data_IF_768474469258
#
_entry.id   IF_768474469258
#
_cell.length_a   1.000
_cell.length_b   1.000
_cell.length_c   1.000
_cell.angle_alpha   90.00
_cell.angle_beta   90.00
_cell.angle_gamma   90.00
#
_symmetry.space_group_name_H-M   'P 1'
#
loop_
_entity.id
_entity.type
_entity.pdbx_description
1 polymer ?
#
# COMPACT_ATOMS: atom_id res chain seq x y z
N UNK A 1 -7.87 13.17 -9.54
CA UNK A 1 -7.65 11.55 -9.14
C UNK A 1 -7.01 10.95 -9.95
N UNK A 2 -7.70 10.86 -10.74
CA UNK A 2 -7.21 10.18 -12.30
C UNK A 2 -5.68 10.39 -13.06
N UNK A 3 -5.26 11.50 -12.75
CA UNK A 3 -4.11 12.02 -13.21
C UNK A 3 -3.07 11.91 -12.26
N UNK A 4 -3.48 12.20 -10.95
CA UNK A 4 -2.31 11.35 -9.79
C UNK A 4 -2.31 9.85 -9.37
N UNK A 5 -3.19 9.23 -9.85
CA UNK A 5 -2.86 8.24 -9.90
C UNK A 5 -1.96 7.46 -10.94
N UNK A 6 -2.26 8.12 -12.32
CA UNK A 6 -1.54 7.35 -13.07
C UNK A 6 -0.15 8.07 -13.06
N UNK A 7 0.08 9.59 -12.60
CA UNK A 7 1.54 9.83 -12.18
C UNK A 7 2.03 8.75 -10.71
N UNK A 8 1.41 8.71 -9.92
CA UNK A 8 1.88 7.62 -9.11
C UNK A 8 2.58 6.31 -9.60
N UNK A 9 1.63 5.72 -10.53
CA UNK A 9 1.79 4.37 -11.17
C UNK A 9 3.28 4.67 -11.93
N UNK A 10 3.06 5.39 -12.92
CA UNK A 10 4.71 5.58 -13.66
C UNK A 10 5.46 5.85 -12.88
N UNK A 11 5.71 6.65 -11.43
CA UNK A 11 6.77 6.75 -10.43
C UNK A 11 7.45 5.16 -10.11
N UNK A 12 5.98 4.30 -9.61
CA UNK A 12 6.18 3.00 -8.66
C UNK A 12 7.21 2.31 -9.81
N UNK A 13 6.47 2.39 -11.19
CA UNK A 13 7.91 1.74 -12.07
C UNK A 13 8.88 1.84 -12.54
N UNK A 14 9.39 3.23 -12.38
CA UNK A 14 10.42 3.93 -11.96
C UNK A 14 11.57 3.09 -11.26
N UNK A 15 10.48 3.47 -10.00
CA UNK A 15 11.27 2.52 -8.59
C UNK A 15 11.40 1.07 -8.81
N UNK A 16 10.40 0.10 -9.00
CA UNK A 16 10.45 -1.51 -9.10
C UNK A 16 11.17 -2.05 -9.93
N UNK A 17 11.28 -1.12 -10.96
CA UNK A 17 11.89 -1.51 -12.77
C UNK A 17 11.09 -2.88 -12.85
N UNK A 18 10.11 -2.68 -12.85
CA UNK A 18 8.33 -4.00 -12.97
C UNK A 18 7.25 -3.35 -12.92
N UNK A 19 6.54 -4.25 -14.25
CA UNK A 19 5.02 -3.21 -14.53
C UNK A 19 3.90 -4.52 -13.24
N UNK A 20 4.59 -5.26 -12.52
CA UNK A 20 3.32 -6.14 -11.84
C UNK A 20 3.39 -5.48 -10.27
N UNK A 21 4.38 -5.52 -10.02
CA UNK A 21 4.78 -5.01 -8.21
C UNK A 21 4.14 -3.51 -8.11
N UNK A 22 4.01 -2.82 -9.32
CA UNK A 22 3.41 -0.99 -8.79
C UNK A 22 1.89 -1.73 -9.08
N UNK A 23 1.24 -2.76 -9.26
CA UNK A 23 -0.11 -2.83 -9.84
C UNK A 23 -0.61 -3.73 -7.83
N UNK A 24 0.62 -4.61 -7.51
CA UNK A 24 -0.30 -5.10 -6.50
C UNK A 24 -0.03 -4.04 -5.17
N UNK A 25 0.80 -3.12 -5.28
CA UNK A 25 0.72 -1.41 -4.28
C UNK A 25 -0.53 -0.80 -4.41
N UNK A 26 -1.19 -0.86 -5.93
CA UNK A 26 -2.24 0.34 -6.06
C UNK A 26 -3.37 -0.58 -6.10
N UNK A 27 -3.31 -1.78 -6.08
CA UNK A 27 -4.60 -2.58 -5.50
C UNK A 27 -5.06 -2.32 -4.56
N UNK A 28 -3.94 -1.89 -3.34
CA UNK A 28 -4.33 -1.48 -1.80
C UNK A 28 -5.51 -0.50 -1.88
N UNK A 29 -5.41 0.67 -2.87
CA UNK A 29 -6.07 2.04 -2.83
C UNK A 29 -7.35 1.62 -2.23
N UNK A 30 -8.36 0.17 -3.27
CA UNK A 30 -9.45 0.48 -2.87
C UNK A 30 -10.23 0.00 -1.28
N UNK A 31 -9.17 -0.27 -1.16
CA UNK A 31 -9.39 -0.60 0.71
C UNK A 31 -9.85 -0.03 0.94
N UNK A 32 -8.52 1.18 0.92
CA UNK A 32 -8.71 2.56 1.89
C UNK A 32 -10.14 3.32 2.00
N UNK A 33 -10.49 3.29 0.33
CA UNK A 33 -11.95 3.97 0.33
C UNK A 33 -12.89 2.77 1.14
N UNK A 34 -12.83 1.99 0.92
CA UNK A 34 -14.28 1.01 1.64
C UNK A 34 -13.70 1.60 3.66
N UNK A 35 -12.63 1.62 3.72
CA UNK A 35 -12.47 2.11 5.10
C UNK A 35 -13.15 3.49 5.92
N UNK A 36 -12.96 4.30 4.86
CA UNK A 36 -13.66 5.52 4.68
C UNK A 36 -15.07 5.92 4.43
N UNK A 37 -15.87 4.88 3.39
CA UNK A 37 -17.06 5.02 3.20
C UNK A 37 -17.95 4.13 5.11
N UNK A 38 -17.41 3.16 5.31
CA UNK A 38 -17.42 2.44 6.35
C UNK A 38 -17.43 4.02 7.71
N UNK A 39 -16.09 4.61 8.09
CA UNK A 39 -16.09 5.27 8.98
C UNK A 39 -16.98 6.62 9.00
N UNK A 40 -17.34 7.10 7.51
CA UNK A 40 -18.71 8.43 7.56
C UNK A 40 -20.07 7.83 7.25
N UNK A 41 -20.07 6.45 7.26
CA UNK A 41 -21.29 6.06 7.17
C UNK A 41 -21.53 5.73 8.95
N UNK A 42 -20.24 5.28 9.98
CA UNK A 42 -20.64 5.42 10.74
C UNK A 42 -21.24 6.33 12.21
N UNK A 43 -20.36 7.74 11.33
CA UNK A 43 -20.08 9.05 12.30
C UNK A 43 -21.76 9.58 11.28
N UNK A 44 -22.28 8.95 10.05
CA UNK A 44 -23.69 9.88 9.84
C UNK A 44 -23.16 10.95 9.14
N UNK A 45 -22.35 11.39 8.86
CA UNK A 45 -21.68 12.81 8.37
C UNK A 45 -21.37 12.52 6.72
N UNK A 46 -21.34 13.81 6.31
CA UNK A 46 -21.40 13.85 5.04
C UNK A 46 -19.65 13.86 4.60
N UNK A 47 -19.02 13.49 3.65
CA UNK A 47 -17.95 13.85 2.93
C UNK A 47 -17.94 15.02 2.77
N UNK A 48 -17.02 15.84 3.66
CA UNK A 48 -16.68 17.84 3.36
C UNK A 48 -15.15 17.61 2.75
N UNK A 49 -14.99 18.81 2.39
CA UNK A 49 -13.86 18.80 1.58
C UNK A 49 -12.41 18.94 2.93
N UNK A 50 -13.19 18.55 3.59
CA UNK A 50 -11.47 18.72 4.58
C UNK A 50 -11.71 16.79 4.96
N UNK A 51 -12.57 16.62 4.77
CA UNK A 51 -12.79 14.85 4.24
C UNK A 51 -11.96 14.48 3.41
N UNK A 52 -12.14 15.12 2.29
CA UNK A 52 -11.41 14.98 1.39
C UNK A 52 -9.98 14.84 0.99
N UNK A 53 -9.45 15.65 1.77
CA UNK A 53 -7.67 15.74 2.01
C UNK A 53 -7.55 14.51 2.69
N UNK A 54 -8.27 13.97 4.07
CA UNK A 54 -7.74 12.87 5.20
C UNK A 54 -7.39 11.71 3.52
N UNK A 55 -8.71 11.25 2.92
CA UNK A 55 -8.94 10.75 1.90
C UNK A 55 -7.39 10.24 1.39
N UNK A 56 -7.14 11.66 0.64
CA UNK A 56 -5.20 11.74 0.19
C UNK A 56 -4.96 11.25 1.26
N UNK A 57 -4.34 11.84 2.50
CA UNK A 57 -3.04 11.04 2.93
C UNK A 57 -3.58 9.85 3.19
N UNK A 58 -4.23 8.69 3.34
CA UNK A 58 -4.80 7.55 3.90
C UNK A 58 -4.33 6.93 2.87
N UNK A 59 -4.29 7.21 1.44
CA UNK A 59 -4.36 6.95 0.47
C UNK A 59 -2.79 6.82 0.33
N UNK A 60 -1.94 7.84 0.88
CA UNK A 60 -0.38 8.24 0.68
C UNK A 60 0.34 7.35 1.56
N UNK A 61 -0.79 6.87 2.99
CA UNK A 61 0.12 5.53 4.18
C UNK A 61 -0.07 4.58 3.60
N UNK A 62 -1.13 4.03 3.37
CA UNK A 62 -1.48 2.68 2.38
C UNK A 62 -0.83 2.03 1.25
N UNK A 63 -0.33 3.01 0.48
CA UNK A 63 0.36 3.21 -0.32
C UNK A 63 2.27 2.68 -0.26
N UNK A 64 2.46 3.83 0.80
CA UNK A 64 3.79 3.72 1.33
C UNK A 64 3.82 2.44 2.15
N UNK A 65 3.06 1.96 2.83
CA UNK A 65 2.94 0.85 3.80
C UNK A 65 2.98 -0.31 2.77
N UNK A 66 2.60 -0.46 1.40
CA UNK A 66 2.56 -1.41 0.61
C UNK A 66 4.16 -1.50 -0.32
N UNK A 67 4.13 -0.10 -0.32
CA UNK A 67 5.41 -0.34 -1.15
C UNK A 67 6.73 -0.50 -0.28
N UNK A 68 7.34 -0.58 0.75
CA UNK A 68 8.13 -0.80 1.97
C UNK A 68 8.26 -2.27 2.28
N UNK A 69 6.75 -2.95 2.10
CA UNK A 69 6.86 -4.01 1.70
C UNK A 69 6.68 -4.89 0.68
N UNK A 70 7.12 -4.67 -0.36
CA UNK A 70 7.35 -5.38 -1.72
C UNK A 70 8.64 -4.72 -1.51
N UNK A 71 8.71 -3.87 -1.27
CA UNK A 71 10.94 -3.67 -1.50
C UNK A 71 11.38 -4.58 -0.49
N UNK A 72 10.92 -4.79 0.31
CA UNK A 72 11.24 -5.52 1.81
C UNK A 72 11.40 -7.68 1.15
N UNK A 73 10.41 -7.23 0.29
CA UNK A 73 9.80 -8.69 -0.77
C UNK A 73 11.13 -8.88 -1.58
N UNK A 74 11.41 -8.43 -2.16
CA UNK A 74 12.46 -7.81 -3.74
C UNK A 74 14.12 -8.10 -2.67
N UNK A 75 14.58 -7.12 -1.55
CA UNK A 75 15.26 -7.29 -1.03
C UNK A 75 15.24 -8.73 -0.17
N UNK A 76 14.55 -9.70 0.07
CA UNK A 76 14.66 -11.01 0.99
C UNK A 76 14.90 -11.94 0.00
N UNK A 77 14.29 -11.81 -1.56
CA UNK A 77 14.42 -12.31 -2.84
C UNK A 77 15.68 -12.30 -3.92
N UNK A 78 16.41 -11.58 -3.54
CA UNK A 78 17.55 -10.97 -3.72
C UNK A 78 18.72 -11.92 -2.59
N UNK A 79 18.30 -11.58 -1.75
CA UNK A 79 19.90 -12.47 -1.07
C UNK A 79 19.56 -14.06 -0.47
N UNK A 80 18.32 -14.47 -0.65
CA UNK A 80 18.33 -16.10 -0.97
C UNK A 80 17.43 -16.58 -1.97
N UNK A 81 18.38 -16.50 -2.95
CA UNK A 81 17.57 -16.81 -4.36
C UNK A 81 17.17 -18.60 -5.06
N UNK A 82 17.25 -19.19 -3.69
CA UNK A 82 16.53 -20.42 -3.96
C UNK A 82 15.72 -20.58 -2.59
N UNK A 83 15.31 -19.63 -1.85
CA UNK A 83 14.17 -19.73 -1.29
C UNK A 83 13.16 -19.68 -2.48
N UNK A 84 11.92 -20.48 -1.42
CA UNK A 84 10.59 -20.91 -1.97
C UNK A 84 9.87 -19.56 -2.24
N UNK A 85 9.04 -18.81 -3.15
CA UNK A 85 8.42 -17.68 -3.42
C UNK A 85 6.97 -17.58 -2.17
N UNK A 86 6.78 -18.44 -1.51
CA UNK A 86 5.57 -18.91 -0.07
C UNK A 86 6.37 -18.72 0.82
N UNK A 87 7.70 -19.03 1.00
CA UNK A 87 8.45 -18.94 1.93
C UNK A 87 9.05 -17.16 2.51
N UNK A 88 9.47 -16.43 1.28
CA UNK A 88 9.46 -15.66 0.73
C UNK A 88 8.86 -14.41 1.52
N UNK A 89 7.16 -14.76 0.88
CA UNK A 89 6.22 -13.81 1.42
C UNK A 89 5.62 -14.44 2.55
N UNK A 90 5.80 -15.20 3.07
CA UNK A 90 5.73 -15.47 4.66
C UNK A 90 6.50 -14.86 5.57
N UNK A 91 7.68 -14.82 5.69
CA UNK A 91 8.77 -14.49 6.28
C UNK A 91 8.74 -13.43 6.76
N UNK A 92 8.90 -12.71 4.96
CA UNK A 92 8.65 -10.81 4.82
C UNK A 92 7.55 -10.41 5.47
N UNK A 93 6.13 -10.78 5.18
CA UNK A 93 5.22 -10.73 5.97
C UNK A 93 5.01 -10.57 7.53
N UNK A 94 5.61 -11.63 7.86
CA UNK A 94 6.05 -11.64 9.28
C UNK A 94 6.80 -10.73 10.15
N UNK A 95 7.90 -10.26 8.88
CA UNK A 95 8.67 -9.65 9.81
C UNK A 95 8.51 -7.59 9.54
N UNK A 96 7.40 -7.49 8.76
CA UNK A 96 7.04 -6.16 8.30
C UNK A 96 5.67 -5.78 9.15
N UNK A 97 5.10 -7.41 9.16
CA UNK A 97 3.41 -7.18 10.11
C UNK A 97 3.52 -6.26 11.20
N UNK A 98 4.76 -6.49 12.41
CA UNK A 98 4.92 -5.28 13.59
C UNK A 98 4.81 -3.89 13.94
N UNK A 99 5.79 -3.60 12.29
CA UNK A 99 6.25 -2.58 12.23
C UNK A 99 4.92 -1.76 11.44
N UNK A 100 3.45 -1.85 10.28
CA UNK A 100 2.84 -1.77 9.91
C UNK A 100 1.33 -1.57 10.75
N UNK A 101 1.39 -2.86 11.65
CA UNK A 101 0.40 -2.67 13.10
C UNK A 101 0.76 -1.21 13.96
N UNK A 102 2.22 -1.27 14.53
CA UNK A 102 2.48 -0.01 14.71
C UNK A 102 2.38 1.43 14.24
N UNK A 103 2.28 1.59 13.13
CA UNK A 103 2.01 2.85 12.30
C UNK A 103 0.49 3.36 11.97
N UNK A 104 -0.08 2.02 12.08
CA UNK A 104 -1.63 1.68 11.81
C UNK A 104 -2.56 2.48 12.84
N UNK A 105 -1.91 1.63 13.58
CA UNK A 105 -2.72 1.76 15.31
C UNK A 105 -2.08 3.50 16.24
#
# INVERSE_FOLDING_TARGET
MIVAVVGIYFLLILLFRSLLQPFLVISAIPFSIVGVIIAYLLHGTPLSFTGMLGVIGLVGVVVNDSLVMVDHLNEFRSTSPKANLIEVIAKGGADRFRAIVMTTL
#
